data_IF_569268542613
#
_entry.id   IF_569268542613
#
_cell.length_a   1.000
_cell.length_b   1.000
_cell.length_c   1.000
_cell.angle_alpha   90.00
_cell.angle_beta   90.00
_cell.angle_gamma   90.00
#
_symmetry.space_group_name_H-M   'P 1'
#
loop_
_entity.id
_entity.type
_entity.pdbx_description
1 polymer ?
#
# COMPACT_ATOMS: atom_id res chain seq x y z
N UNK A 1 18.00 -12.37 -0.03
CA UNK A 1 18.43 -11.60 0.64
C UNK A 1 19.92 -11.77 1.00
N UNK A 2 20.79 -10.33 1.01
CA UNK A 2 22.35 -10.51 1.10
C UNK A 2 22.38 -9.34 2.65
N UNK A 3 23.55 -9.08 2.51
CA UNK A 3 24.00 -8.19 3.57
C UNK A 3 25.93 -8.06 3.60
N UNK A 4 26.09 -7.32 2.90
CA UNK A 4 27.60 -7.28 2.47
C UNK A 4 27.88 -5.80 2.75
N UNK A 5 29.34 -5.47 3.24
CA UNK A 5 30.01 -4.12 2.94
C UNK A 5 30.42 -3.98 1.69
N UNK A 6 29.30 -2.67 1.20
CA UNK A 6 30.10 -1.86 -0.16
C UNK A 6 31.18 -0.69 0.29
N UNK A 7 31.94 -0.54 -0.82
CA UNK A 7 32.25 0.73 -1.07
C UNK A 7 32.23 1.31 -2.17
N UNK A 8 32.02 2.60 -2.45
CA UNK A 8 31.94 3.88 -3.37
C UNK A 8 32.69 5.13 -3.29
N UNK A 9 32.14 5.79 -3.66
CA UNK A 9 32.07 7.43 -3.65
C UNK A 9 30.58 8.26 -3.74
N UNK A 10 30.69 9.26 -3.37
CA UNK A 10 29.33 10.24 -3.48
C UNK A 10 29.46 10.19 -4.98
N UNK A 11 30.82 11.13 -5.31
CA UNK A 11 31.17 11.16 -6.87
C UNK A 11 30.71 10.49 -8.06
N UNK A 12 30.30 9.19 -7.66
CA UNK A 12 29.91 8.21 -8.59
C UNK A 12 28.59 8.46 -9.06
N UNK A 13 27.49 8.96 -7.83
CA UNK A 13 26.38 9.45 -8.13
C UNK A 13 26.21 10.98 -8.51
N UNK A 14 26.77 11.77 -7.89
CA UNK A 14 27.07 13.48 -8.64
C UNK A 14 28.03 14.09 -8.94
N UNK A 15 28.40 14.74 -9.77
CA UNK A 15 29.69 15.18 -10.24
C UNK A 15 30.53 15.96 -9.34
N UNK A 16 29.97 16.89 -8.50
CA UNK A 16 30.60 17.88 -7.64
C UNK A 16 30.62 17.16 -6.19
N UNK A 17 30.17 16.10 -5.91
CA UNK A 17 30.55 15.30 -4.64
C UNK A 17 32.00 14.83 -4.39
N UNK A 18 32.10 14.60 -3.01
CA UNK A 18 33.30 13.97 -2.38
C UNK A 18 33.58 12.99 -3.45
N UNK A 19 34.87 12.49 -3.78
CA UNK A 19 35.55 11.53 -4.07
C UNK A 19 36.56 10.53 -2.92
N UNK A 20 36.17 10.88 -1.41
CA UNK A 20 36.63 10.29 -0.53
C UNK A 20 35.44 8.61 -0.56
N UNK A 21 35.95 7.45 -0.28
CA UNK A 21 35.79 6.51 -0.15
C UNK A 21 34.68 6.29 1.02
N UNK A 22 33.68 6.25 0.94
CA UNK A 22 32.54 5.32 1.67
C UNK A 22 32.20 4.04 1.87
N UNK A 23 32.83 3.47 3.06
CA UNK A 23 32.01 1.65 3.72
C UNK A 23 31.12 2.00 4.33
N UNK A 24 30.13 1.52 3.95
CA UNK A 24 28.75 1.00 5.15
C UNK A 24 28.52 -0.38 4.37
N UNK A 25 27.88 -0.99 5.76
CA UNK A 25 26.98 -2.41 5.55
C UNK A 25 25.36 -2.16 4.77
N UNK A 26 25.30 -2.85 3.53
CA UNK A 26 24.21 -2.72 3.19
C UNK A 26 23.46 -4.34 3.13
N UNK A 27 21.96 -3.80 3.74
CA UNK A 27 21.39 -5.11 3.30
C UNK A 27 20.43 -4.91 1.68
N UNK A 28 20.36 -5.69 1.68
CA UNK A 28 19.53 -5.88 0.06
C UNK A 28 18.53 -7.41 -0.04
N UNK A 29 17.53 -6.60 -0.46
CA UNK A 29 16.37 -7.51 -0.05
C UNK A 29 15.93 -7.91 -1.93
N UNK A 30 15.63 -9.18 -2.47
CA UNK A 30 14.78 -9.02 -3.60
C UNK A 30 13.87 -10.27 -3.63
N UNK A 31 12.88 -10.41 -3.98
CA UNK A 31 11.70 -11.34 -4.34
C UNK A 31 12.16 -11.99 -6.13
N UNK A 32 12.81 -13.13 -5.79
CA UNK A 32 13.17 -14.13 -6.99
C UNK A 32 11.94 -14.20 -7.56
N UNK A 33 11.35 -14.20 -9.06
CA UNK A 33 10.51 -15.09 -9.89
C UNK A 33 10.93 -15.94 -11.10
N UNK A 34 11.86 -15.78 -10.90
CA UNK A 34 12.47 -17.14 -11.63
C UNK A 34 13.45 -16.48 -13.56
N UNK A 35 13.46 -17.20 -13.55
CA UNK A 35 14.03 -16.90 -15.46
C UNK A 35 12.77 -16.06 -16.33
N UNK A 36 11.68 -16.44 -15.99
CA UNK A 36 10.56 -16.53 -17.09
C UNK A 36 9.95 -16.03 -16.40
N UNK A 37 9.12 -15.28 -15.42
CA UNK A 37 8.21 -14.79 -15.16
C UNK A 37 6.75 -14.71 -15.73
N UNK A 38 5.87 -15.11 -15.49
CA UNK A 38 4.48 -15.02 -16.07
C UNK A 38 3.35 -14.70 -15.17
N UNK A 39 3.02 -13.58 -15.12
CA UNK A 39 1.58 -13.79 -13.80
C UNK A 39 2.32 -13.71 -12.45
N UNK A 40 3.29 -13.40 -12.43
CA UNK A 40 3.77 -13.22 -10.75
C UNK A 40 3.70 -12.33 -10.18
N UNK A 41 3.29 -11.91 -9.16
CA UNK A 41 2.94 -11.09 -8.04
C UNK A 41 3.79 -11.31 -6.55
N UNK A 42 4.20 -9.82 -5.93
CA UNK A 42 4.59 -10.03 -4.75
C UNK A 42 3.84 -9.00 -3.74
N UNK A 43 4.05 -9.50 -2.64
CA UNK A 43 3.60 -8.90 -1.42
C UNK A 43 4.61 -8.71 -0.15
N UNK A 44 5.03 -7.77 0.43
CA UNK A 44 5.48 -7.64 1.58
C UNK A 44 5.30 -6.49 2.51
N UNK A 45 5.93 -6.89 3.88
CA UNK A 45 5.32 -5.82 5.32
C UNK A 45 6.43 -5.73 5.84
N UNK A 46 6.78 -4.16 5.91
CA UNK A 46 7.92 -3.97 6.81
C UNK A 46 6.69 -3.07 8.29
N UNK A 47 7.58 -3.71 9.09
CA UNK A 47 6.74 -3.24 10.85
C UNK A 47 8.42 -3.43 11.33
N UNK A 48 8.41 -1.52 11.28
CA UNK A 48 9.62 -1.43 12.39
C UNK A 48 9.09 -1.86 13.63
N UNK A 49 10.25 -2.11 14.57
CA UNK A 49 10.45 -2.14 16.19
C UNK A 49 9.13 -3.05 16.55
N UNK A 50 9.48 -4.39 15.82
CA UNK A 50 8.86 -5.57 16.28
C UNK A 50 10.29 -6.47 16.44
N UNK A 51 9.79 -6.82 17.58
CA UNK A 51 11.03 -8.45 18.00
C UNK A 51 10.75 -9.30 16.98
N UNK A 52 11.47 -10.14 17.13
CA UNK A 52 12.02 -11.50 16.24
C UNK A 52 10.62 -12.54 16.39
N UNK A 53 10.63 -12.41 17.81
CA UNK A 53 9.26 -13.70 18.09
C UNK A 53 7.60 -13.12 17.64
N UNK A 54 7.76 -11.39 17.20
CA UNK A 54 6.24 -11.30 16.28
C UNK A 54 6.25 -11.74 15.08
N UNK A 55 7.40 -11.93 14.59
CA UNK A 55 7.15 -12.70 12.97
C UNK A 55 7.01 -14.14 13.18
N UNK A 56 7.81 -14.90 14.40
CA UNK A 56 8.22 -16.40 14.19
C UNK A 56 6.76 -16.74 15.01
N UNK A 57 5.86 -16.00 15.81
CA UNK A 57 4.14 -16.36 16.33
C UNK A 57 3.31 -16.39 14.92
N UNK A 58 4.01 -15.66 13.99
CA UNK A 58 2.92 -15.23 12.84
C UNK A 58 1.76 -14.48 13.02
N UNK A 59 1.76 -13.48 13.89
CA UNK A 59 0.89 -12.47 14.79
C UNK A 59 0.47 -11.73 14.11
N UNK A 60 1.32 -11.24 13.11
CA UNK A 60 0.75 -10.37 11.81
C UNK A 60 -0.19 -10.98 10.84
N UNK A 61 -0.58 -12.07 10.90
CA UNK A 61 -1.25 -13.01 9.44
C UNK A 61 -2.75 -13.05 9.87
N UNK A 62 -2.91 -12.53 11.56
CA UNK A 62 -4.09 -12.46 11.89
C UNK A 62 -4.64 -10.27 12.02
N UNK A 63 -3.30 -9.95 11.88
CA UNK A 63 -4.05 -8.58 12.21
C UNK A 63 -4.41 -7.77 10.35
N UNK A 64 -3.37 -8.34 9.49
CA UNK A 64 -3.75 -7.85 7.48
C UNK A 64 -3.87 -8.84 6.98
N UNK A 65 -4.91 -8.74 6.21
CA UNK A 65 -5.40 -9.64 5.13
C UNK A 65 -4.65 -8.53 3.98
N UNK A 66 -4.33 -9.49 3.36
CA UNK A 66 -4.80 -9.17 1.24
C UNK A 66 -6.02 -9.74 1.01
N UNK A 67 -6.86 -8.38 0.51
CA UNK A 67 -8.01 -8.63 0.12
C UNK A 67 -8.20 -8.76 -1.51
N UNK A 68 -7.44 -8.35 -2.00
CA UNK A 68 -7.24 -8.02 -3.51
C UNK A 68 -5.68 -7.67 -3.62
N UNK A 69 -4.90 -9.01 -4.99
CA UNK A 69 -3.97 -8.23 -5.58
C UNK A 69 -3.62 -8.42 -6.79
N UNK A 70 -4.48 -7.68 -7.77
CA UNK A 70 -4.58 -7.65 -8.99
C UNK A 70 -4.23 -6.40 -9.79
N UNK A 71 -4.14 -6.17 -10.74
CA UNK A 71 -3.94 -4.94 -11.98
C UNK A 71 -4.90 -3.85 -11.69
N UNK A 72 -6.20 -4.57 -11.42
CA UNK A 72 -6.83 -3.45 -10.91
C UNK A 72 -7.38 -2.79 -9.92
N UNK A 73 -7.35 -3.80 -9.00
CA UNK A 73 -7.46 -3.48 -7.69
C UNK A 73 -6.47 -3.69 -6.04
N UNK A 74 -5.43 -3.49 -5.55
CA UNK A 74 -5.22 -3.77 -4.49
C UNK A 74 -5.56 -3.54 -3.45
N UNK A 75 -5.97 -4.21 -2.53
CA UNK A 75 -6.67 -4.46 -1.40
C UNK A 75 -6.39 -5.18 -0.26
N UNK A 76 -6.38 -4.13 1.59
CA UNK A 76 -6.07 -4.89 2.59
C UNK A 76 -7.31 -4.43 3.14
N UNK A 77 -6.91 -5.15 4.57
CA UNK A 77 -7.80 -5.04 5.18
C UNK A 77 -7.04 -5.57 7.46
N UNK A 78 -7.36 -4.29 7.70
CA UNK A 78 -7.11 -5.12 9.56
C UNK A 78 -8.87 -5.13 9.75
N UNK A 79 -8.83 -6.09 10.11
CA UNK A 79 -10.03 -6.78 11.29
C UNK A 79 -10.37 -6.16 12.15
N UNK A 80 -9.10 -6.14 12.73
CA UNK A 80 -9.37 -6.08 14.04
C UNK A 80 -9.43 -4.68 14.70
N UNK A 81 -9.05 -4.03 13.67
CA UNK A 81 -9.52 -2.34 13.99
C UNK A 81 -10.36 -1.39 13.12
N UNK A 82 -11.11 -2.74 12.23
CA UNK A 82 -11.93 -2.38 11.56
C UNK A 82 -11.35 -1.24 10.18
N UNK A 83 -10.11 -1.45 10.13
CA UNK A 83 -9.26 -0.51 8.97
C UNK A 83 -8.83 -0.84 7.38
N UNK A 84 -9.60 -0.43 6.78
CA UNK A 84 -9.49 -1.07 5.37
C UNK A 84 -9.11 0.18 4.06
N UNK A 85 -7.74 -0.28 3.23
CA UNK A 85 -7.38 0.55 2.35
C UNK A 85 -7.75 -0.28 1.16
N UNK A 86 -7.65 0.54 -0.14
CA UNK A 86 -7.67 -0.15 -1.45
C UNK A 86 -7.38 1.21 -2.23
N UNK A 87 -6.27 0.64 -3.30
CA UNK A 87 -6.60 1.11 -4.84
C UNK A 87 -7.16 0.59 -5.55
N UNK A 88 -7.81 1.68 -6.08
CA UNK A 88 -8.56 1.40 -7.75
C UNK A 88 -7.96 1.76 -8.90
N UNK A 89 -7.12 1.10 -9.73
CA UNK A 89 -6.31 1.17 -10.61
C UNK A 89 -7.21 1.84 -11.83
N UNK A 90 -8.38 1.08 -11.76
CA UNK A 90 -9.59 1.19 -12.46
C UNK A 90 -10.92 1.16 -11.80
N UNK A 91 -12.27 2.18 -12.41
CA UNK A 91 -13.51 1.99 -11.77
C UNK A 91 -14.03 0.37 -11.37
N UNK A 92 -14.44 0.29 -10.64
CA UNK A 92 -14.47 -1.20 -10.13
C UNK A 92 -15.23 -1.06 -8.39
N UNK A 93 -15.56 -2.56 -7.80
CA UNK A 93 -16.29 -2.59 -6.47
C UNK A 93 -15.55 -3.87 -5.93
N UNK A 94 -15.29 -3.65 -4.88
CA UNK A 94 -14.85 -3.94 -4.38
C UNK A 94 -15.22 -5.12 -2.70
N UNK A 95 -15.51 -6.13 -2.24
CA UNK A 95 -15.72 -6.68 -0.99
C UNK A 95 -15.22 -7.02 0.04
N UNK A 96 -14.96 -6.10 0.94
CA UNK A 96 -14.06 -6.73 2.34
C UNK A 96 -14.70 -7.93 3.39
N UNK A 97 -15.75 -7.58 3.31
CA UNK A 97 -16.93 -8.51 4.38
C UNK A 97 -18.21 -8.13 3.53
N UNK A 98 -19.12 -9.02 4.90
CA UNK A 98 -20.43 -9.02 4.37
C UNK A 98 -21.11 -7.80 4.17
N UNK A 99 -20.88 -7.24 4.98
CA UNK A 99 -21.36 -5.65 6.19
C UNK A 99 -20.52 -4.51 5.23
N UNK A 100 -19.52 -4.83 4.28
CA UNK A 100 -18.71 -3.79 3.81
C UNK A 100 -18.42 -3.86 2.12
N UNK A 101 -19.28 -3.46 1.13
CA UNK A 101 -18.88 -3.55 -0.05
C UNK A 101 -18.56 -2.18 -0.88
N UNK A 102 -17.34 -1.83 -1.63
CA UNK A 102 -17.10 -0.57 -2.13
C UNK A 102 -17.13 -0.28 -3.34
N UNK A 103 -17.54 0.37 -4.26
CA UNK A 103 -17.89 0.66 -5.89
C UNK A 103 -17.12 2.34 -5.98
N UNK A 104 -16.55 2.42 -7.23
CA UNK A 104 -15.79 3.82 -7.27
C UNK A 104 -16.50 3.68 -9.04
N UNK A 105 -16.46 4.94 -9.63
CA UNK A 105 -16.22 5.25 -10.92
C UNK A 105 -15.08 5.79 -11.26
N UNK A 106 -14.21 5.79 -10.77
CA UNK A 106 -12.77 6.70 -10.96
C UNK A 106 -11.63 5.75 -10.29
N UNK A 107 -10.64 6.07 -10.74
CA UNK A 107 -8.95 5.68 -10.16
C UNK A 107 -9.04 6.38 -8.63
N UNK A 108 -8.65 5.81 -7.71
CA UNK A 108 -9.14 6.34 -6.38
C UNK A 108 -8.02 5.50 -5.42
N UNK A 109 -7.77 6.46 -4.38
CA UNK A 109 -7.42 5.40 -3.41
C UNK A 109 -7.89 5.81 -2.13
N UNK A 110 -8.63 4.86 -1.34
CA UNK A 110 -9.55 5.05 -0.07
C UNK A 110 -8.67 4.01 0.92
N UNK A 111 -9.29 4.76 1.91
CA UNK A 111 -9.05 4.62 3.61
C UNK A 111 -10.12 4.92 4.22
N UNK A 112 -10.72 3.48 4.98
CA UNK A 112 -12.25 3.62 5.13
C UNK A 112 -11.87 2.75 6.31
N UNK A 113 -12.30 3.44 7.81
CA UNK A 113 -12.55 2.92 8.52
C UNK A 113 -13.56 3.03 10.07
N UNK A 114 -14.28 1.80 10.54
CA UNK A 114 -15.24 1.98 11.07
C UNK A 114 -15.21 2.28 12.47
N UNK A 115 -15.62 3.42 13.21
CA UNK A 115 -16.11 3.98 14.34
C UNK A 115 -17.57 3.98 14.67
N UNK A 116 -17.44 3.92 16.49
CA UNK A 116 -18.34 3.37 16.63
C UNK A 116 -20.00 3.18 16.02
N UNK A 117 -19.63 2.43 14.93
CA UNK A 117 -20.63 2.40 13.97
C UNK A 117 -21.14 2.73 12.72
N UNK A 118 -20.01 3.88 12.82
CA UNK A 118 -20.03 4.38 11.00
C UNK A 118 -18.94 4.34 10.41
N UNK A 119 -18.88 4.89 9.06
CA UNK A 119 -17.67 5.07 8.44
C UNK A 119 -17.11 5.97 8.17
N UNK A 120 -15.73 6.61 8.54
CA UNK A 120 -14.92 7.23 7.90
C UNK A 120 -14.60 6.97 7.15
N UNK A 121 -14.51 7.89 6.00
CA UNK A 121 -14.08 7.30 4.53
C UNK A 121 -13.00 8.96 4.47
N UNK A 122 -11.31 8.54 3.68
CA UNK A 122 -10.41 9.44 3.38
C UNK A 122 -10.25 8.83 1.86
N UNK A 123 -10.62 9.96 0.80
CA UNK A 123 -10.47 9.69 -0.60
C UNK A 123 -9.46 10.44 -1.08
N UNK A 124 -8.60 9.93 -1.86
CA UNK A 124 -7.25 10.75 -3.14
C UNK A 124 -7.26 10.31 -3.82
N UNK A 125 -7.39 11.29 -5.02
CA UNK A 125 -6.74 10.95 -6.48
C UNK A 125 -5.04 11.69 -6.03
N UNK A 126 -4.47 10.39 -6.16
CA UNK A 126 -2.51 10.65 -6.52
C UNK A 126 -2.11 11.24 -7.92
N UNK A 127 -3.04 11.32 -8.78
CA UNK A 127 -2.45 12.10 -10.25
C UNK A 127 -3.23 12.98 -10.26
N UNK A 128 -3.76 13.80 -9.49
CA UNK A 128 -4.13 15.01 -9.19
C UNK A 128 -5.13 15.43 -10.67
N UNK A 129 -6.06 14.60 -11.03
CA UNK A 129 -6.89 14.98 -12.78
C UNK A 129 -8.37 14.64 -12.48
N UNK A 130 -8.87 13.94 -11.24
CA UNK A 130 -10.19 13.91 -11.01
C UNK A 130 -10.92 14.93 -10.32
N UNK A 131 -12.04 16.15 -10.74
CA UNK A 131 -12.76 16.90 -10.02
C UNK A 131 -13.88 16.41 -8.78
N UNK A 132 -14.07 15.29 -9.45
CA UNK A 132 -14.98 14.36 -8.42
C UNK A 132 -15.01 12.58 -8.18
N UNK A 133 -15.13 12.29 -7.18
CA UNK A 133 -15.51 10.83 -7.16
C UNK A 133 -17.13 10.36 -6.90
N UNK A 134 -17.71 9.12 -7.48
CA UNK A 134 -18.93 8.88 -7.09
C UNK A 134 -18.40 7.53 -6.60
N UNK A 135 -19.04 7.14 -4.87
CA UNK A 135 -18.45 5.94 -4.07
C UNK A 135 -19.84 5.75 -3.87
N UNK A 136 -20.00 4.74 -4.39
CA UNK A 136 -20.98 3.31 -3.45
C UNK A 136 -20.51 2.60 -2.02
N UNK A 137 -21.31 2.80 -1.12
CA UNK A 137 -20.74 1.94 0.46
C UNK A 137 -21.89 1.06 0.39
N UNK A 138 -21.73 0.05 0.20
CA UNK A 138 -23.29 -0.72 0.32
C UNK A 138 -24.01 -0.58 -0.31
N UNK A 139 -24.25 -0.03 -1.29
CA UNK A 139 -25.65 0.21 -2.19
C UNK A 139 -26.20 1.66 -2.29
N UNK A 140 -25.47 2.31 -0.96
CA UNK A 140 -25.46 4.02 -0.49
C UNK A 140 -24.70 4.75 -1.53
N UNK A 141 -25.05 5.82 -2.26
CA UNK A 141 -24.13 6.66 -2.96
C UNK A 141 -23.69 8.19 -2.53
N UNK A 142 -22.25 8.12 -2.47
CA UNK A 142 -21.96 9.40 -1.92
C UNK A 142 -21.04 9.92 -3.29
N UNK A 143 -21.04 11.47 -3.49
CA UNK A 143 -20.24 12.17 -4.14
C UNK A 143 -18.80 13.34 -3.23
N UNK A 144 -17.85 12.74 -3.42
CA UNK A 144 -16.55 13.54 -2.83
C UNK A 144 -15.80 14.45 -4.18
N UNK A 145 -16.18 16.09 -4.01
CA UNK A 145 -15.81 17.20 -4.58
C UNK A 145 -14.65 17.41 -4.43
N UNK A 146 -13.77 17.55 -3.32
CA UNK A 146 -12.63 17.45 -2.77
C UNK A 146 -12.31 16.59 -2.41
N UNK A 147 -10.52 16.55 -2.94
CA UNK A 147 -9.78 15.70 -2.35
C UNK A 147 -9.15 15.83 -1.72
N UNK A 148 -7.88 15.43 -0.62
CA UNK A 148 -7.15 15.65 0.85
C UNK A 148 -6.05 15.78 -0.39
N UNK A 149 -5.32 16.84 -0.72
CA UNK A 149 -3.98 17.04 -1.04
C UNK A 149 -3.16 17.42 -0.03
N UNK A 150 -2.34 16.36 0.46
CA UNK A 150 -1.42 16.41 1.48
C UNK A 150 -0.07 17.20 0.52
N UNK A 151 -0.62 18.64 1.05
CA UNK A 151 0.75 19.82 0.58
C UNK A 151 1.97 19.00 1.46
N UNK A 152 2.85 19.04 0.63
CA UNK A 152 4.24 19.05 1.66
C UNK A 152 4.04 20.44 2.10
#
# INVERSE_FOLDING_TARGET
MRKAKQTGTWRELEVTASEQPVTKEVFSLWISHGTTPQNEDYCYIIMPDKPLSYFTDKKFENEIKIIANTEQIQAIANENKRQYAVVFYEPGEIRFSDDLVVAVNKKVLLYIEKKDGQYEIAVADPLYKEESVQLSLNGEHYKFIRFLYMHN
#
